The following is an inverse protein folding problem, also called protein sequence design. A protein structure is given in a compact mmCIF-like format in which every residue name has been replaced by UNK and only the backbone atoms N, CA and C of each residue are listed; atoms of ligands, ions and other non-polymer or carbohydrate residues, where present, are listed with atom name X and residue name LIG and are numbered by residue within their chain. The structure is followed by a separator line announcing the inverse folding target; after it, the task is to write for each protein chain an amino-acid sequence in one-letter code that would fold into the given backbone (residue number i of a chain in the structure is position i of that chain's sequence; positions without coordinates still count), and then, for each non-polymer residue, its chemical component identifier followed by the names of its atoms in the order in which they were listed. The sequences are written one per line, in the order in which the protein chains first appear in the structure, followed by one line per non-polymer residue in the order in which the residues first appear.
data_IF_095105043039
#
_entry.id   IF_095105043039
#
_cell.length_a   1.000
_cell.length_b   1.000
_cell.length_c   1.000
_cell.angle_alpha   90.00
_cell.angle_beta   90.00
_cell.angle_gamma   90.00
#
_symmetry.space_group_name_H-M   'P 1'
#
loop_
_entity.id
_entity.type
_entity.pdbx_description
1 polymer ?
#
# COMPACT_ATOMS: atom_id res chain seq x y z
N UNK A 1 5.23 -33.96 36.68
CA UNK A 1 5.58 -34.36 35.69
C UNK A 1 5.29 -32.62 34.82
N UNK A 2 5.99 -32.24 34.23
CA UNK A 2 6.90 -31.30 33.88
C UNK A 2 5.83 -30.06 33.80
N UNK A 3 6.10 -28.78 34.49
CA UNK A 3 5.64 -27.41 34.10
C UNK A 3 6.07 -26.78 32.54
N UNK A 4 5.42 -26.79 31.85
CA UNK A 4 5.78 -26.52 30.41
C UNK A 4 6.02 -24.65 30.55
N UNK A 5 7.02 -24.40 31.54
CA UNK A 5 7.55 -23.41 31.75
C UNK A 5 7.57 -22.59 30.07
N UNK A 6 7.02 -22.32 28.89
CA UNK A 6 7.24 -21.42 28.17
C UNK A 6 6.60 -20.05 28.64
N UNK A 7 8.12 -19.46 29.24
CA UNK A 7 7.65 -17.84 28.92
C UNK A 7 8.07 -17.41 27.86
N UNK A 8 7.24 -16.88 27.43
CA UNK A 8 7.58 -16.04 26.03
C UNK A 8 7.56 -14.79 26.30
N UNK A 9 9.06 -14.48 26.40
CA UNK A 9 9.48 -12.66 26.75
C UNK A 9 9.53 -11.68 25.84
N UNK A 10 8.58 -12.12 25.17
CA UNK A 10 8.26 -10.39 24.03
C UNK A 10 7.73 -9.50 24.62
N UNK A 11 8.75 -8.60 24.53
CA UNK A 11 8.31 -7.16 25.01
C UNK A 11 7.16 -6.35 23.88
N UNK A 12 7.35 -6.93 22.66
CA UNK A 12 6.34 -6.39 21.65
C UNK A 12 5.52 -6.89 20.97
N UNK A 13 3.69 -6.33 21.21
CA UNK A 13 2.79 -7.53 21.32
C UNK A 13 2.42 -8.00 19.76
N UNK A 14 3.26 -7.76 18.46
CA UNK A 14 3.22 -8.12 17.18
C UNK A 14 3.96 -9.37 17.34
N UNK A 15 5.02 -9.17 18.04
CA UNK A 15 6.62 -10.26 18.14
C UNK A 15 5.71 -11.84 18.86
N UNK A 16 4.87 -11.12 19.93
CA UNK A 16 4.43 -11.98 21.21
C UNK A 16 3.36 -12.73 20.72
N UNK A 17 2.61 -12.22 19.84
CA UNK A 17 1.43 -12.94 19.13
C UNK A 17 1.35 -13.76 17.77
N UNK A 18 2.28 -13.23 17.09
CA UNK A 18 3.19 -13.91 15.80
C UNK A 18 3.97 -15.25 16.75
N UNK A 19 4.62 -15.36 17.98
CA UNK A 19 5.17 -16.59 18.60
C UNK A 19 3.94 -17.13 18.77
N UNK A 20 3.12 -16.99 19.85
CA UNK A 20 1.63 -17.71 20.17
C UNK A 20 1.00 -18.33 19.12
N UNK A 21 0.79 -17.57 17.98
CA UNK A 21 0.13 -18.41 16.57
C UNK A 21 1.05 -19.66 16.34
N UNK A 22 2.37 -19.67 17.34
CA UNK A 22 3.47 -20.93 15.91
C UNK A 22 2.99 -21.97 17.28
N UNK A 23 2.98 -21.77 18.57
CA UNK A 23 2.51 -22.69 19.68
C UNK A 23 1.34 -23.74 19.50
N UNK A 24 1.65 -25.39 19.22
CA UNK A 24 1.15 -26.38 18.97
C UNK A 24 0.88 -27.22 20.57
N UNK A 25 0.20 -27.68 20.30
CA UNK A 25 -0.38 -28.82 21.56
C UNK A 25 0.28 -29.88 21.18
N UNK A 26 0.50 -30.94 22.41
CA UNK A 26 0.97 -32.03 21.81
C UNK A 26 0.09 -33.14 20.47
N UNK A 27 -0.84 -32.72 20.25
CA UNK A 27 -1.33 -33.49 19.04
C UNK A 27 -1.25 -32.52 18.02
N UNK A 28 -0.21 -31.47 17.99
CA UNK A 28 0.36 -30.66 16.56
C UNK A 28 -0.74 -29.74 15.86
N UNK A 29 -1.84 -29.53 16.91
CA UNK A 29 -2.89 -28.28 16.66
C UNK A 29 -2.42 -27.14 17.32
N UNK A 30 -2.89 -26.43 16.96
CA UNK A 30 -1.95 -24.63 17.05
C UNK A 30 -3.28 -24.67 18.58
N UNK A 31 -2.73 -24.31 19.62
CA UNK A 31 -3.19 -24.47 20.64
C UNK A 31 -4.37 -23.16 21.15
N UNK A 32 -3.89 -21.27 20.16
CA UNK A 32 -4.24 -20.62 20.57
C UNK A 32 -4.33 -19.73 19.09
N UNK A 33 -4.88 -20.52 18.11
CA UNK A 33 -5.49 -20.01 16.83
C UNK A 33 -6.29 -18.50 16.86
N UNK A 34 -7.35 -18.70 17.47
CA UNK A 34 -8.53 -18.17 17.58
C UNK A 34 -8.54 -16.76 18.22
N UNK A 35 -7.33 -16.55 19.59
CA UNK A 35 -6.76 -15.96 20.56
C UNK A 35 -6.05 -15.10 19.78
N UNK A 36 -4.70 -15.64 18.66
CA UNK A 36 -3.56 -14.92 18.22
C UNK A 36 -4.24 -14.51 16.90
N UNK A 37 -5.51 -14.94 16.18
CA UNK A 37 -5.74 -14.06 14.91
C UNK A 37 -6.52 -12.94 15.34
N UNK A 38 -7.30 -13.04 16.63
CA UNK A 38 -8.36 -12.03 17.03
C UNK A 38 -7.22 -10.98 17.31
N UNK A 39 -5.95 -10.84 18.16
CA UNK A 39 -4.98 -10.14 18.85
C UNK A 39 -4.16 -9.70 17.52
N UNK A 40 -3.72 -10.41 16.70
CA UNK A 40 -3.27 -9.68 14.92
C UNK A 40 -4.38 -8.98 14.70
N UNK A 41 -5.73 -9.16 14.50
CA UNK A 41 -6.48 -8.74 13.84
C UNK A 41 -6.44 -6.87 14.53
N UNK A 42 -6.52 -7.09 15.56
CA UNK A 42 -6.59 -5.85 16.35
C UNK A 42 -5.15 -4.85 16.25
N UNK A 43 -4.25 -5.73 16.34
CA UNK A 43 -2.80 -4.48 16.07
C UNK A 43 -2.65 -4.22 14.62
N UNK A 44 -3.35 -4.81 13.45
CA UNK A 44 -3.29 -4.54 12.07
C UNK A 44 -4.39 -3.45 12.09
N UNK A 45 -5.17 -2.40 13.52
CA UNK A 45 -5.58 -1.31 12.85
C UNK A 45 -5.03 -0.26 13.39
N UNK A 46 -5.30 0.80 12.54
CA UNK A 46 -4.11 1.96 12.70
C UNK A 46 -4.82 2.49 14.26
N UNK A 47 -3.50 2.47 15.12
CA UNK A 47 -4.30 3.07 16.43
C UNK A 47 -4.08 4.30 17.01
N UNK A 48 -3.34 5.15 15.71
CA UNK A 48 -3.50 6.43 15.64
C UNK A 48 -3.86 7.53 14.87
N UNK A 49 -4.54 8.03 15.00
CA UNK A 49 -5.22 9.46 14.07
C UNK A 49 -4.17 9.96 13.53
N UNK A 50 -3.07 10.58 14.13
CA UNK A 50 -1.67 10.65 13.23
C UNK A 50 -1.76 9.79 12.20
N UNK A 51 -2.18 8.89 12.41
CA UNK A 51 -1.62 7.48 10.55
C UNK A 51 -2.69 8.30 9.68
N UNK A 52 -3.52 8.44 9.51
CA UNK A 52 -4.80 8.69 8.67
C UNK A 52 -3.81 10.39 8.28
N UNK A 53 -3.88 11.45 9.74
CA UNK A 53 -2.99 12.86 8.96
C UNK A 53 -2.28 12.76 8.21
N UNK A 54 -1.41 11.62 7.97
CA UNK A 54 0.05 11.75 7.58
C UNK A 54 -0.73 10.76 5.85
N UNK A 55 -1.17 10.04 6.00
CA UNK A 55 -2.23 9.72 4.87
C UNK A 55 -2.75 10.95 3.87
N UNK A 56 -3.46 11.94 4.75
CA UNK A 56 -4.08 12.94 3.96
C UNK A 56 -2.55 13.83 4.15
N UNK A 57 -2.04 14.21 4.46
CA UNK A 57 -0.73 14.86 3.83
C UNK A 57 -0.21 14.60 3.06
N UNK A 58 0.02 13.57 2.73
CA UNK A 58 0.86 12.47 1.38
C UNK A 58 -0.71 12.93 0.26
N UNK A 59 -2.23 12.26 0.31
CA UNK A 59 -2.83 13.11 -0.40
C UNK A 59 -2.71 14.82 -1.11
N UNK A 60 -2.60 15.32 0.30
CA UNK A 60 -2.14 16.74 0.07
C UNK A 60 -1.43 17.23 -1.40
N UNK A 61 -0.45 16.75 -0.99
CA UNK A 61 1.38 16.59 -1.55
C UNK A 61 0.98 16.03 -3.36
N UNK A 62 0.49 14.92 -3.20
CA UNK A 62 -0.19 14.33 -4.57
C UNK A 62 -1.07 14.89 -5.35
N UNK A 63 -2.14 16.14 -4.72
CA UNK A 63 -2.86 17.20 -5.22
C UNK A 63 -2.19 18.43 -4.92
N UNK A 64 -1.37 18.51 -6.08
CA UNK A 64 -0.66 20.04 -6.46
C UNK A 64 -1.64 20.98 -6.58
N UNK A 65 -1.45 22.68 -6.33
CA UNK A 65 -2.71 23.59 -6.98
C UNK A 65 -2.68 23.29 -8.93
N UNK A 66 -1.82 22.93 -9.19
CA UNK A 66 -2.07 22.83 -10.89
C UNK A 66 -2.77 21.70 -11.23
N UNK A 67 -2.67 20.11 -10.33
CA UNK A 67 -2.96 19.17 -10.50
C UNK A 67 -4.07 19.00 -9.34
N UNK A 68 -5.04 19.18 -9.45
CA UNK A 68 -6.09 19.16 -8.45
C UNK A 68 -7.03 18.29 -9.31
N UNK A 69 -7.72 18.28 -10.23
CA UNK A 69 -8.87 17.60 -10.81
C UNK A 69 -8.02 15.97 -10.80
N UNK A 70 -7.88 15.61 -10.31
CA UNK A 70 -7.23 13.89 -10.51
C UNK A 70 -8.48 13.07 -9.92
N UNK A 71 -9.32 12.28 -10.59
CA UNK A 71 -9.55 11.00 -10.41
C UNK A 71 -9.52 10.39 -9.36
N UNK A 72 -10.33 9.85 -8.27
CA UNK A 72 -10.17 9.61 -6.89
C UNK A 72 -9.39 8.14 -7.06
N UNK A 73 -9.64 7.59 -8.75
CA UNK A 73 -9.44 5.84 -8.45
C UNK A 73 -7.90 6.33 -8.86
N UNK A 74 -7.23 7.50 -9.40
CA UNK A 74 -5.84 7.96 -10.14
C UNK A 74 -5.27 8.36 -8.46
N UNK A 75 -5.93 9.02 -8.22
CA UNK A 75 -5.20 9.08 -6.19
C UNK A 75 -4.64 7.67 -5.67
N UNK A 76 -5.83 6.97 -5.21
CA UNK A 76 -6.22 5.79 -4.68
C UNK A 76 -4.22 5.11 -5.52
N UNK A 77 -4.62 4.98 -6.99
CA UNK A 77 -3.85 3.93 -7.46
C UNK A 77 -2.44 4.27 -7.60
N UNK A 78 -1.93 6.12 -7.38
CA UNK A 78 -0.84 6.47 -7.03
C UNK A 78 -0.10 6.17 -5.27
N UNK A 79 -1.14 6.15 -4.75
CA UNK A 79 -0.80 6.23 -3.07
C UNK A 79 -0.96 4.83 -3.45
N UNK A 80 -1.14 3.75 -3.57
CA UNK A 80 -0.79 2.21 -3.47
C UNK A 80 0.05 1.75 -4.24
N UNK A 81 0.67 2.70 -4.88
CA UNK A 81 2.11 2.69 -5.74
C UNK A 81 2.99 3.06 -5.06
N UNK A 82 2.92 4.00 -4.24
CA UNK A 82 3.79 5.03 -3.33
C UNK A 82 4.08 4.11 -2.20
N UNK A 83 3.26 3.62 -1.53
CA UNK A 83 3.25 2.39 -0.26
C UNK A 83 4.03 1.37 -0.64
N UNK A 84 3.63 0.54 -1.97
CA UNK A 84 4.47 -0.65 -2.63
C UNK A 84 5.99 -0.21 -2.42
N UNK A 85 6.11 0.82 -3.15
CA UNK A 85 7.46 1.15 -3.57
C UNK A 85 8.71 1.33 -2.11
N UNK A 86 7.83 2.00 -0.63
CA UNK A 86 8.09 2.05 0.31
C UNK A 86 8.24 0.75 0.95
N UNK A 87 7.02 0.01 0.58
CA UNK A 87 7.50 -1.01 1.28
C UNK A 87 8.45 -1.83 1.17
N UNK A 88 8.83 -1.83 0.13
CA UNK A 88 9.99 -3.05 -0.77
C UNK A 88 11.59 -1.96 -0.53
N UNK A 89 11.30 -0.62 0.37
CA UNK A 89 12.44 -0.21 0.54
C UNK A 89 13.27 0.32 -1.10
N UNK A 90 12.59 0.53 -2.02
CA UNK A 90 12.73 0.86 -3.35
C UNK A 90 13.18 2.52 -3.49
N UNK A 91 13.94 3.13 -4.21
CA UNK A 91 14.02 3.86 -4.60
C UNK A 91 13.53 4.66 -6.09
N UNK A 92 13.37 5.95 -6.66
CA UNK A 92 13.42 6.48 -8.09
C UNK A 92 14.71 5.85 -8.89
N UNK A 93 15.66 6.09 -8.30
CA UNK A 93 16.80 5.20 -8.99
C UNK A 93 17.14 3.80 -9.01
N UNK A 94 16.52 3.01 -7.88
CA UNK A 94 16.72 1.21 -7.59
C UNK A 94 15.74 0.55 -8.50
N UNK A 95 14.50 1.72 -8.54
CA UNK A 95 13.01 1.04 -8.97
C UNK A 95 13.56 0.55 -10.60
N UNK A 96 13.61 -1.06 -10.76
CA UNK A 96 13.61 -1.46 -11.87
C UNK A 96 12.02 -2.53 -12.54
N UNK A 97 11.52 -2.07 -13.58
CA UNK A 97 10.15 -2.02 -13.73
C UNK A 97 10.17 -3.49 -14.72
N UNK A 98 9.22 -4.20 -13.89
CA UNK A 98 9.01 -5.26 -14.61
C UNK A 98 8.75 -5.31 -15.95
N UNK A 99 9.70 -6.70 -16.94
CA UNK A 99 8.73 -6.81 -18.21
C UNK A 99 7.10 -6.24 -18.74
N UNK A 100 6.47 -7.29 -17.46
CA UNK A 100 4.90 -6.91 -17.65
C UNK A 100 4.38 -5.60 -17.28
N UNK A 101 5.28 -4.87 -16.66
CA UNK A 101 4.55 -3.02 -16.35
C UNK A 101 5.18 -2.61 -17.29
N UNK A 102 6.22 -2.72 -18.33
CA UNK A 102 6.38 -2.00 -19.64
C UNK A 102 5.56 -2.27 -21.25
N UNK A 103 4.98 -3.58 -20.98
CA UNK A 103 4.29 -4.50 -22.13
C UNK A 103 3.11 -3.36 -22.06
N UNK A 104 2.88 -2.48 -21.75
CA UNK A 104 1.46 -1.54 -21.05
C UNK A 104 2.11 -0.06 -21.91
N UNK A 105 3.17 0.44 -22.14
CA UNK A 105 3.75 1.46 -22.20
C UNK A 105 3.91 2.12 -23.47
N UNK A 106 3.42 1.32 -24.64
CA UNK A 106 3.22 1.53 -25.93
C UNK A 106 2.28 2.49 -26.04
N UNK A 107 2.93 3.83 -26.83
CA UNK A 107 2.06 5.11 -27.60
C UNK A 107 0.99 4.30 -27.78
N UNK A 108 0.85 3.59 -28.70
CA UNK A 108 -0.84 2.84 -28.92
C UNK A 108 -1.51 2.59 -28.10
N UNK A 109 -1.40 1.96 -26.86
CA UNK A 109 -1.74 1.60 -25.63
C UNK A 109 -2.58 2.82 -25.16
N UNK A 110 -1.54 3.83 -24.83
CA UNK A 110 -1.46 5.17 -23.73
C UNK A 110 -2.26 6.11 -24.97
N UNK A 111 -2.65 6.20 -25.84
CA UNK A 111 -3.42 7.29 -26.26
C UNK A 111 -4.21 6.92 -27.91
N UNK A 112 -4.60 5.56 -28.02
CA UNK A 112 -5.80 5.04 -28.64
C UNK A 112 -7.20 5.18 -27.81
N UNK A 113 -7.15 4.94 -26.45
CA UNK A 113 -8.12 4.98 -25.87
C UNK A 113 -9.38 6.43 -25.68
N UNK A 114 -8.51 7.38 -25.83
CA UNK A 114 -9.07 8.83 -26.22
C UNK A 114 -10.14 8.87 -27.39
N UNK A 115 -9.27 7.72 -28.91
CA UNK A 115 -9.88 7.90 -30.35
C UNK A 115 -11.26 7.75 -30.41
N UNK A 116 -12.01 6.72 -29.10
CA UNK A 116 -13.10 6.25 -29.19
C UNK A 116 -14.18 6.97 -28.35
N UNK A 117 -13.61 7.85 -27.52
CA UNK A 117 -14.68 8.91 -26.81
C UNK A 117 -14.78 10.12 -27.39
N UNK A 118 -15.45 10.25 -28.46
CA UNK A 118 -15.42 11.08 -29.46
C UNK A 118 -15.99 12.63 -28.78
N UNK A 119 -14.90 13.59 -28.07
CA UNK A 119 -14.62 14.81 -27.66
C UNK A 119 -13.51 15.13 -28.57
N UNK A 120 -13.85 16.02 -29.84
CA UNK A 120 -12.80 16.83 -30.81
C UNK A 120 -11.80 17.70 -29.70
N UNK A 121 -10.43 17.52 -29.89
CA UNK A 121 -9.55 18.56 -29.51
C UNK A 121 -10.03 19.76 -30.13
N UNK A 122 -10.62 20.72 -29.20
CA UNK A 122 -10.10 22.00 -29.39
C UNK A 122 -8.75 22.44 -29.53
N UNK A 123 -8.05 22.94 -30.20
CA UNK A 123 -7.14 23.62 -30.24
C UNK A 123 -6.49 24.60 -29.06
N UNK A 124 -6.05 24.72 -27.87
CA UNK A 124 -5.71 25.53 -26.85
C UNK A 124 -4.36 25.87 -27.59
N UNK A 125 -3.98 27.23 -28.18
CA UNK A 125 -3.19 27.49 -28.57
C UNK A 125 -1.92 27.43 -27.79
N UNK A 126 -0.38 27.21 -27.99
CA UNK A 126 0.40 27.02 -27.29
C UNK A 126 0.36 29.01 -26.69
N UNK A 127 0.14 28.81 -25.28
CA UNK A 127 0.30 30.16 -24.61
C UNK A 127 2.12 30.22 -24.24
N UNK A 128 3.26 30.43 -25.05
CA UNK A 128 4.23 31.41 -24.79
C UNK A 128 3.86 32.07 -24.07
N UNK A 129 4.64 31.99 -22.22
CA UNK A 129 4.97 32.89 -21.80
C UNK A 129 6.38 33.53 -21.89
N UNK A 130 6.61 34.56 -22.88
CA UNK A 130 8.24 34.70 -22.27
C UNK A 130 8.61 35.35 -20.79
#
# INVERSE_FOLDING_TARGET
MAQQKCMIKEKFPDKFWGTVKTVVDDKVVPKYECAAHFAMAVLSLPHSNADCERCFSDINRMKSKDRNRLKTDTVRDVLLAKQCVQWKQINCTTFNPSRAMLRNKNSKVLYLSTAIAGEEPQDVPDIFIE
#
